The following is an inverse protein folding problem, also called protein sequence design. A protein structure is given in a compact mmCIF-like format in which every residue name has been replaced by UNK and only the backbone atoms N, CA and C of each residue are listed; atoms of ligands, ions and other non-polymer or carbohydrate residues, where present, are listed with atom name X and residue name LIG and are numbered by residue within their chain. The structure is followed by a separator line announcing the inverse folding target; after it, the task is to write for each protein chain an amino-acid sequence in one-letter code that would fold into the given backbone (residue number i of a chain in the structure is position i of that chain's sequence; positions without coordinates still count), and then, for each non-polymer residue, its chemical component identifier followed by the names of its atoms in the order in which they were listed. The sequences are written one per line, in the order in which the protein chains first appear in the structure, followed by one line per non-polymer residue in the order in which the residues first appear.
data_IF_483830047611
#
_entry.id   IF_483830047611
#
_cell.length_a   1.000
_cell.length_b   1.000
_cell.length_c   1.000
_cell.angle_alpha   90.00
_cell.angle_beta   90.00
_cell.angle_gamma   90.00
#
_symmetry.space_group_name_H-M   'P 1'
#
loop_
_entity.id
_entity.type
_entity.pdbx_description
1 polymer ?
#
# COMPACT_ATOMS: atom_id res chain seq x y z
N UNK A 1 14.02 0.46 20.76
CA UNK A 1 14.70 -0.54 19.89
C UNK A 1 13.92 -1.06 19.07
N UNK A 2 14.78 -0.82 17.16
CA UNK A 2 13.54 -1.17 16.63
C UNK A 2 13.44 -2.91 16.73
N UNK A 3 12.43 -3.37 16.59
CA UNK A 3 12.19 -4.89 16.33
C UNK A 3 12.48 -5.18 15.12
N UNK A 4 13.20 -6.00 14.61
CA UNK A 4 13.26 -6.45 13.12
C UNK A 4 11.25 -7.56 13.04
N UNK A 5 10.70 -6.96 11.97
CA UNK A 5 9.89 -7.87 11.41
C UNK A 5 9.93 -9.21 11.16
N UNK A 6 9.75 -10.37 12.27
CA UNK A 6 10.21 -11.79 11.51
C UNK A 6 8.97 -12.24 10.98
N UNK A 7 8.35 -11.59 10.31
CA UNK A 7 7.10 -12.71 9.53
C UNK A 7 7.34 -12.27 8.26
N UNK A 8 8.79 -11.95 8.05
CA UNK A 8 8.95 -11.27 6.30
C UNK A 8 9.80 -12.72 5.99
N UNK A 9 9.46 -12.60 4.53
CA UNK A 9 9.97 -13.64 3.12
C UNK A 9 10.79 -13.74 2.63
N UNK A 10 11.87 -14.21 1.95
CA UNK A 10 12.23 -13.85 0.92
C UNK A 10 11.05 -12.92 -0.60
N UNK A 11 10.20 -14.21 -0.67
CA UNK A 11 9.20 -13.24 -2.02
C UNK A 11 8.55 -11.83 -1.56
N UNK A 12 8.98 -11.36 -0.48
CA UNK A 12 8.52 -9.83 0.20
C UNK A 12 9.33 -8.84 -0.95
N UNK A 13 10.38 -8.84 -1.18
CA UNK A 13 11.08 -8.57 -1.96
C UNK A 13 10.74 -8.00 -3.17
N UNK A 14 9.80 -8.85 -4.07
CA UNK A 14 9.43 -8.40 -5.07
C UNK A 14 8.18 -8.13 -5.37
N UNK A 15 7.63 -7.57 -4.00
CA UNK A 15 6.32 -6.88 -3.40
C UNK A 15 6.68 -5.18 -3.24
N UNK A 16 5.81 -4.82 -3.48
CA UNK A 16 5.33 -3.28 -2.30
C UNK A 16 4.35 -3.47 -1.57
N UNK A 17 4.91 -2.82 -0.57
CA UNK A 17 3.90 -2.80 0.89
C UNK A 17 2.87 -1.49 1.11
N UNK A 18 1.69 -1.57 1.40
CA UNK A 18 0.75 -0.82 1.47
C UNK A 18 -0.20 -0.81 2.51
N UNK A 19 -0.63 0.12 3.39
CA UNK A 19 -1.04 -0.03 4.49
C UNK A 19 -2.57 0.52 4.29
N UNK A 20 -3.27 -0.62 4.97
CA UNK A 20 -5.01 -0.34 5.27
C UNK A 20 -5.22 -0.17 6.56
N UNK A 21 -6.14 1.60 6.84
CA UNK A 21 -6.00 1.30 8.19
C UNK A 21 -7.35 1.82 8.21
N UNK A 22 -8.29 2.32 9.50
CA UNK A 22 -9.25 2.59 9.37
C UNK A 22 -9.73 3.61 9.81
N UNK A 23 -9.91 4.58 9.64
CA UNK A 23 -10.41 6.16 9.88
C UNK A 23 -11.42 6.51 10.93
N UNK A 24 -11.44 6.68 11.67
CA UNK A 24 -12.67 7.63 12.58
C UNK A 24 -13.25 5.73 13.14
N UNK A 25 -14.43 5.86 13.46
CA UNK A 25 -15.40 5.14 13.80
C UNK A 25 -16.12 4.06 12.89
N UNK A 26 -15.13 3.20 12.24
CA UNK A 26 -15.49 1.97 11.26
C UNK A 26 -15.55 0.78 11.96
N UNK A 27 -17.10 0.45 12.28
CA UNK A 27 -17.05 -0.99 12.70
C UNK A 27 -16.17 -2.22 12.49
N UNK A 28 -15.75 -3.23 13.15
CA UNK A 28 -14.32 -3.90 13.01
C UNK A 28 -15.21 -5.25 11.69
N UNK A 29 -15.72 -5.79 11.74
CA UNK A 29 -16.83 -6.59 10.57
C UNK A 29 -16.65 -5.69 9.32
N UNK A 30 -16.87 -4.62 9.36
CA UNK A 30 -16.93 -3.71 8.03
C UNK A 30 -15.75 -3.33 7.50
N UNK A 31 -14.78 -2.76 8.38
CA UNK A 31 -13.61 -2.60 8.00
C UNK A 31 -12.40 -4.14 7.36
N UNK A 32 -13.00 -5.19 8.42
CA UNK A 32 -12.26 -6.40 7.27
C UNK A 32 -13.27 -6.85 6.15
N UNK A 33 -14.30 -6.93 6.27
CA UNK A 33 -15.17 -6.99 4.50
C UNK A 33 -14.56 -6.13 3.65
N UNK A 34 -14.33 -5.06 3.97
CA UNK A 34 -13.19 -3.87 3.11
C UNK A 34 -12.02 -4.35 2.69
N UNK A 35 -11.22 -4.37 3.86
CA UNK A 35 -9.86 -5.35 4.08
C UNK A 35 -9.54 -6.45 2.59
N UNK A 36 -10.47 -7.20 3.18
CA UNK A 36 -10.43 -8.69 2.27
C UNK A 36 -11.12 -7.88 0.32
N UNK A 37 -11.53 -7.96 0.61
CA UNK A 37 -11.95 -6.65 -0.96
C UNK A 37 -10.77 -6.14 -1.75
N UNK A 38 -10.06 -5.19 -0.82
CA UNK A 38 -9.01 -4.59 -0.97
C UNK A 38 -7.73 -5.41 -0.98
N UNK A 39 -7.68 -6.78 -0.16
CA UNK A 39 -6.36 -7.49 -0.25
C UNK A 39 -6.73 -8.82 -1.40
N UNK A 40 -7.81 -8.41 -2.11
CA UNK A 40 -8.10 -9.37 -3.37
C UNK A 40 -7.88 -8.94 -4.72
N UNK A 41 -6.75 -7.82 -4.42
CA UNK A 41 -6.11 -6.71 -5.65
C UNK A 41 -4.81 -6.95 -5.56
N UNK A 42 -4.05 -8.41 -5.28
CA UNK A 42 -2.80 -8.70 -4.75
C UNK A 42 -1.71 -8.45 -6.10
N UNK A 43 -2.54 -8.14 -7.50
CA UNK A 43 -1.28 -7.90 -8.25
C UNK A 43 -2.12 -7.28 -9.54
N UNK A 44 -1.14 -6.10 -10.08
CA UNK A 44 -2.03 -5.16 -11.02
C UNK A 44 -0.77 -5.56 -12.44
N UNK A 45 -1.33 -6.27 -13.76
CA UNK A 45 -0.60 -6.16 -15.41
C UNK A 45 -0.40 -4.52 -15.37
N UNK A 46 0.21 -3.67 -15.74
CA UNK A 46 0.99 -2.43 -16.03
C UNK A 46 1.26 -2.83 -17.78
N UNK A 47 0.08 -1.99 -18.69
CA UNK A 47 0.56 -2.30 -20.39
C UNK A 47 0.41 -3.89 -20.69
N UNK A 48 0.97 -3.76 -21.79
CA UNK A 48 1.21 -4.98 -23.04
C UNK A 48 2.29 -5.53 -23.13
N UNK A 49 3.05 -4.97 -21.86
CA UNK A 49 4.81 -5.57 -21.95
C UNK A 49 4.78 -6.71 -20.71
N UNK A 50 3.95 -7.41 -20.44
CA UNK A 50 3.72 -8.44 -19.41
C UNK A 50 4.48 -8.17 -18.10
N UNK A 51 4.46 -6.46 -17.89
CA UNK A 51 4.70 -6.17 -16.41
C UNK A 51 3.53 -6.32 -15.46
N UNK A 52 4.03 -6.73 -14.26
CA UNK A 52 3.05 -6.52 -13.05
C UNK A 52 3.88 -6.11 -11.73
N UNK A 53 2.66 -5.30 -10.76
CA UNK A 53 3.18 -5.10 -9.53
C UNK A 53 2.51 -5.65 -8.68
N UNK A 54 3.16 -6.56 -7.86
CA UNK A 54 2.57 -7.61 -6.45
C UNK A 54 2.18 -6.47 -5.33
N UNK A 55 1.73 -6.26 -4.39
CA UNK A 55 1.14 -5.50 -3.35
C UNK A 55 0.94 -6.41 -2.14
N UNK A 56 1.66 -6.14 -1.07
CA UNK A 56 1.28 -6.52 0.30
C UNK A 56 0.65 -5.77 1.45
N UNK A 57 -0.37 -6.09 1.92
CA UNK A 57 -1.41 -5.46 2.36
C UNK A 57 -0.95 -5.47 4.28
N UNK A 58 -1.25 -4.44 5.08
CA UNK A 58 -1.20 -4.61 6.23
C UNK A 58 -2.07 -3.65 7.07
N UNK A 59 -2.73 -4.52 7.78
CA UNK A 59 -3.81 -3.46 8.67
C UNK A 59 -3.10 -2.70 10.01
N UNK A 60 -2.09 -4.06 10.58
CA UNK A 60 -1.32 -4.03 11.61
C UNK A 60 0.17 -3.47 11.28
N UNK A 61 0.35 -2.26 11.27
CA UNK A 61 1.90 -1.89 10.93
C UNK A 61 2.66 -0.73 12.70
N UNK A 62 3.60 -1.39 12.80
CA UNK A 62 4.50 -1.10 13.97
C UNK A 62 4.96 0.16 13.42
N UNK A 63 5.15 1.34 13.78
CA UNK A 63 6.04 2.80 13.48
C UNK A 63 7.16 2.11 13.14
N UNK A 64 7.87 1.25 14.30
CA UNK A 64 9.19 0.67 14.42
C UNK A 64 10.21 -0.24 13.37
N UNK A 65 8.73 -0.53 12.67
CA UNK A 65 8.91 -1.65 11.29
C UNK A 65 9.71 -0.92 10.36
N UNK A 66 9.18 0.57 10.32
CA UNK A 66 9.19 1.54 9.27
C UNK A 66 10.49 2.10 9.12
N UNK A 67 11.47 2.14 10.51
CA UNK A 67 13.44 2.30 10.43
C UNK A 67 13.57 1.57 9.45
N UNK A 68 13.89 -0.02 9.64
CA UNK A 68 14.25 -0.98 8.88
C UNK A 68 13.89 -0.23 6.96
N UNK A 69 12.98 0.22 6.73
CA UNK A 69 12.66 0.80 5.40
C UNK A 69 13.67 1.50 4.66
N UNK A 70 15.06 2.04 5.62
CA UNK A 70 15.60 3.09 4.60
C UNK A 70 16.94 1.60 4.16
N UNK A 71 17.05 0.78 4.82
CA UNK A 71 17.97 -0.60 4.72
C UNK A 71 17.15 -1.06 3.83
N UNK A 72 16.38 -1.43 3.72
CA UNK A 72 15.46 -2.69 2.99
C UNK A 72 13.82 -1.98 2.59
N UNK A 73 14.04 -2.02 1.39
CA UNK A 73 12.95 -1.05 0.65
C UNK A 73 11.49 -1.75 0.50
N UNK A 74 11.53 -2.99 0.45
CA UNK A 74 10.42 -4.05 0.59
C UNK A 74 9.42 -3.95 1.84
N UNK A 75 10.58 -3.55 3.22
CA UNK A 75 9.66 -3.24 4.64
C UNK A 75 8.54 -1.82 4.40
N UNK A 76 9.26 -0.79 3.82
CA UNK A 76 8.87 0.23 4.06
C UNK A 76 7.49 0.59 3.18
N UNK A 77 6.52 0.53 4.01
CA UNK A 77 5.12 1.23 3.64
C UNK A 77 5.15 2.07 2.73
N UNK A 78 5.01 2.03 1.30
CA UNK A 78 4.74 3.19 0.10
C UNK A 78 3.51 3.26 -0.04
N UNK A 79 2.24 2.81 0.02
CA UNK A 79 1.00 3.33 -0.09
C UNK A 79 0.31 3.20 1.10
N UNK A 80 -0.83 4.07 1.34
CA UNK A 80 -2.00 4.31 2.20
C UNK A 80 -3.13 3.62 1.46
N UNK A 81 -4.14 3.51 1.57
CA UNK A 81 -5.23 3.04 1.82
C UNK A 81 -6.31 3.57 3.32
N UNK A 82 -7.29 4.07 2.74
CA UNK A 82 -7.69 4.77 4.58
C UNK A 82 -9.35 4.52 4.17
N UNK A 83 -10.38 3.99 5.35
CA UNK A 83 -11.00 3.18 5.23
C UNK A 83 -12.26 4.17 5.72
N UNK A 84 -13.20 4.98 5.63
CA UNK A 84 -13.74 5.66 6.66
C UNK A 84 -15.11 5.90 6.02
N UNK A 85 -16.08 5.65 7.37
CA UNK A 85 -17.40 6.46 7.82
C UNK A 85 -17.83 7.69 7.57
N UNK A 86 -18.30 8.04 6.64
CA UNK A 86 -19.11 9.55 6.32
C UNK A 86 -20.23 10.07 6.21
N UNK A 87 -20.90 9.53 6.36
CA UNK A 87 -22.74 9.24 6.21
C UNK A 87 -23.35 11.17 5.89
N UNK A 88 -22.60 12.18 6.00
CA UNK A 88 -22.79 13.74 5.30
C UNK A 88 -21.41 14.77 4.79
N UNK A 89 -22.42 15.30 4.48
CA UNK A 89 -21.40 16.29 3.62
C UNK A 89 -21.25 17.26 4.81
N UNK A 90 -20.44 17.21 5.33
CA UNK A 90 -20.26 18.98 6.41
C UNK A 90 -18.68 18.36 7.58
N UNK A 91 -19.28 18.77 8.78
CA UNK A 91 -18.59 18.92 9.67
C UNK A 91 -17.15 17.44 10.13
N UNK A 92 -18.07 16.33 9.83
CA UNK A 92 -17.99 15.51 9.61
C UNK A 92 -16.56 14.79 8.41
N UNK A 93 -17.09 15.39 7.56
CA UNK A 93 -16.21 15.33 6.22
C UNK A 93 -15.00 16.04 6.31
N UNK A 94 -15.27 17.36 7.09
CA UNK A 94 -13.59 18.00 7.50
C UNK A 94 -12.81 17.67 7.88
N UNK A 95 -13.57 16.98 9.09
CA UNK A 95 -12.64 16.67 10.30
C UNK A 95 -11.69 14.72 9.20
N UNK A 96 -12.51 14.17 8.73
CA UNK A 96 -12.34 12.98 7.97
C UNK A 96 -10.91 13.31 7.20
N UNK A 97 -10.87 14.35 6.48
CA UNK A 97 -9.83 15.07 5.33
C UNK A 97 -8.66 15.52 6.06
N UNK A 98 -9.08 15.89 7.10
CA UNK A 98 -8.06 16.69 8.23
C UNK A 98 -7.23 15.24 8.52
N UNK A 99 -7.70 14.07 9.27
CA UNK A 99 -7.23 12.85 10.10
C UNK A 99 -6.78 12.40 8.93
N UNK A 100 -7.15 12.12 7.13
CA UNK A 100 -6.69 11.72 5.93
C UNK A 100 -5.38 12.30 5.75
N UNK A 101 -5.19 13.75 5.99
CA UNK A 101 -4.17 14.50 5.82
C UNK A 101 -2.98 13.93 6.71
N UNK A 102 -3.41 13.62 7.80
CA UNK A 102 -2.04 13.69 8.96
C UNK A 102 -1.66 12.33 8.63
N UNK A 103 -2.34 11.22 8.69
CA UNK A 103 -1.97 9.91 8.28
C UNK A 103 -1.04 9.98 7.10
N UNK A 104 -1.43 10.40 5.97
CA UNK A 104 -0.03 11.31 4.80
C UNK A 104 1.00 11.48 5.52
N UNK A 105 0.97 12.49 6.10
CA UNK A 105 1.81 13.07 6.84
C UNK A 105 3.22 12.10 7.81
N UNK A 106 2.36 11.52 8.61
CA UNK A 106 2.85 10.55 9.57
C UNK A 106 4.03 9.51 8.50
N UNK A 107 3.31 8.63 7.35
CA UNK A 107 4.04 8.08 6.71
C UNK A 107 5.32 8.90 5.94
N UNK A 108 5.17 10.22 5.81
CA UNK A 108 6.47 10.87 5.25
C UNK A 108 6.93 10.48 4.01
N UNK A 109 7.37 10.90 3.75
CA UNK A 109 8.35 11.11 2.14
C UNK A 109 8.32 9.62 1.33
N UNK A 110 8.09 8.93 2.24
CA UNK A 110 8.29 7.38 1.51
C UNK A 110 6.56 6.76 0.91
N UNK A 111 5.80 7.61 1.01
CA UNK A 111 4.20 7.57 0.62
C UNK A 111 4.35 7.96 -0.96
N UNK A 112 3.90 6.71 -1.70
CA UNK A 112 3.80 7.27 -3.15
C UNK A 112 2.74 7.07 -3.52
N UNK A 113 1.84 7.15 -3.19
CA UNK A 113 0.35 7.07 -3.41
C UNK A 113 -0.73 6.83 -2.20
N UNK A 114 -1.97 7.37 -2.12
CA UNK A 114 -3.16 7.13 -0.91
C UNK A 114 -4.15 7.16 -1.68
N UNK A 115 -4.91 6.61 -0.88
CA UNK A 115 -6.76 6.53 -1.34
C UNK A 115 -7.26 6.47 0.21
N UNK A 116 -8.67 7.15 -0.08
CA UNK A 116 -9.62 7.00 1.02
C UNK A 116 -10.65 6.85 0.59
N UNK A 117 -11.50 5.72 0.95
CA UNK A 117 -12.10 4.80 0.63
C UNK A 117 -13.58 5.69 1.92
N UNK A 118 -14.28 6.44 1.35
CA UNK A 118 -15.02 6.89 2.21
C UNK A 118 -16.74 6.14 2.00
N UNK A 119 -17.37 5.74 2.71
CA UNK A 119 -18.63 4.91 2.76
C UNK A 119 -19.42 5.69 3.60
N UNK A 120 -20.94 5.82 3.21
CA UNK A 120 -22.00 6.46 3.43
C UNK A 120 -22.67 7.59 2.96
N UNK A 121 -21.98 7.82 2.17
CA UNK A 121 -22.18 8.97 1.25
C UNK A 121 -23.23 8.78 -0.21
N UNK A 122 -24.49 8.84 0.25
CA UNK A 122 -25.65 8.24 -0.90
C UNK A 122 -25.72 9.90 -1.35
N UNK A 123 -25.29 10.05 -3.28
CA UNK A 123 -25.41 11.30 -3.52
C UNK A 123 -24.02 12.01 -4.03
N UNK A 124 -24.29 12.10 -5.70
CA UNK A 124 -22.63 13.02 -5.91
C UNK A 124 -21.95 13.64 -5.17
N UNK A 125 -20.76 13.50 -4.83
CA UNK A 125 -19.91 14.47 -4.57
C UNK A 125 -19.75 15.60 -4.86
N UNK A 126 -20.41 16.74 -4.28
CA UNK A 126 -20.33 18.29 -4.66
C UNK A 126 -18.59 18.01 -5.28
N UNK A 127 -18.50 19.17 -6.73
CA UNK A 127 -17.56 19.22 -7.04
C UNK A 127 -15.89 19.76 -6.01
N UNK A 128 -16.54 20.29 -4.96
CA UNK A 128 -15.55 20.49 -3.96
C UNK A 128 -14.77 18.93 -3.21
N UNK A 129 -15.64 18.50 -3.26
CA UNK A 129 -15.07 16.75 -2.54
C UNK A 129 -14.77 15.90 -3.63
N UNK A 130 -14.71 16.16 -4.70
CA UNK A 130 -13.82 15.15 -5.73
C UNK A 130 -12.43 15.30 -5.83
N UNK A 131 -11.55 14.59 -5.35
CA UNK A 131 -10.18 14.41 -5.04
C UNK A 131 -9.68 13.47 -5.91
N UNK A 132 -8.75 13.05 -6.72
CA UNK A 132 -8.41 11.74 -7.24
C UNK A 132 -7.98 10.87 -5.94
N UNK A 133 -7.55 11.19 -4.51
CA UNK A 133 -7.19 10.61 -3.29
C UNK A 133 -8.28 9.76 -2.91
N UNK A 134 -9.73 10.30 -3.30
CA UNK A 134 -10.74 9.90 -2.14
C UNK A 134 -11.74 9.37 -3.62
N UNK A 135 -11.98 8.08 -2.95
CA UNK A 135 -13.32 7.38 -3.67
C UNK A 135 -14.49 7.10 -2.88
N UNK A 136 -15.68 7.61 -3.05
CA UNK A 136 -17.44 7.75 -2.25
C UNK A 136 -17.90 6.23 -2.99
N UNK A 137 -18.54 5.91 -1.87
CA UNK A 137 -19.36 4.91 -1.85
C UNK A 137 -20.59 4.62 -0.78
N UNK A 138 -21.56 4.35 -1.38
CA UNK A 138 -23.21 4.40 -0.43
C UNK A 138 -23.01 3.83 0.59
N UNK A 139 -22.43 2.57 0.62
CA UNK A 139 -22.21 1.63 2.06
C UNK A 139 -21.45 0.14 1.49
N UNK A 140 -20.91 -0.57 2.20
CA UNK A 140 -19.55 -1.37 2.82
C UNK A 140 -20.03 -2.57 1.56
N UNK A 141 -21.22 -3.04 1.50
CA UNK A 141 -21.99 -3.92 0.31
C UNK A 141 -21.76 -3.20 -0.57
N UNK A 142 -22.32 -2.20 -0.72
CA UNK A 142 -23.00 -1.01 -1.95
C UNK A 142 -21.23 -0.69 -2.56
N UNK A 143 -20.38 -0.99 -2.78
CA UNK A 143 -18.87 -0.52 -3.56
C UNK A 143 -18.79 -1.13 -4.60
N UNK A 144 -19.36 -1.22 -5.83
CA UNK A 144 -19.17 -2.10 -7.14
C UNK A 144 -17.67 -1.83 -7.69
N UNK A 145 -17.48 -0.42 -7.57
CA UNK A 145 -15.91 0.00 -8.20
C UNK A 145 -14.64 -0.08 -7.35
N UNK A 146 -15.03 -0.89 -6.25
CA UNK A 146 -13.96 -0.62 -4.88
C UNK A 146 -12.90 -1.33 -5.64
N UNK A 147 -12.69 -2.58 -6.07
CA UNK A 147 -11.47 -3.29 -6.73
C UNK A 147 -10.90 -2.33 -8.16
N UNK A 148 -11.65 -1.69 -8.85
CA UNK A 148 -11.13 -1.23 -9.86
C UNK A 148 -10.58 0.44 -9.25
N UNK A 149 -10.83 1.26 -8.19
CA UNK A 149 -10.41 2.02 -7.34
C UNK A 149 -9.18 1.46 -7.15
N UNK A 150 -9.21 0.48 -6.82
CA UNK A 150 -8.01 0.08 -5.75
C UNK A 150 -6.67 -0.50 -6.85
N UNK A 151 -7.10 -1.44 -7.84
CA UNK A 151 -6.12 -1.28 -9.37
C UNK A 151 -5.58 0.24 -9.86
N UNK A 152 -6.42 0.77 -9.86
CA UNK A 152 -6.05 2.39 -10.56
C UNK A 152 -5.10 3.34 -9.15
N UNK A 153 -5.01 2.63 -8.08
CA UNK A 153 -4.25 3.24 -7.06
C UNK A 153 -3.13 2.37 -7.11
N UNK A 154 -2.96 1.26 -7.66
CA UNK A 154 -1.80 0.60 -7.86
C UNK A 154 -0.80 1.21 -8.86
N UNK A 155 -2.10 1.01 -10.17
CA UNK A 155 -1.21 1.72 -11.24
C UNK A 155 -0.37 2.83 -10.90
N UNK A 156 -0.84 3.97 -10.13
CA UNK A 156 -0.06 5.36 -9.92
C UNK A 156 1.23 4.78 -9.32
N UNK A 157 1.18 4.03 -8.03
CA UNK A 157 2.50 3.79 -7.27
C UNK A 157 3.50 2.67 -8.22
N UNK A 158 2.60 1.95 -9.51
CA UNK A 158 3.97 2.03 -10.23
C UNK A 158 4.26 2.59 -11.26
N UNK A 159 3.84 3.81 -11.78
CA UNK A 159 4.07 4.80 -12.44
C UNK A 159 4.98 5.50 -12.11
N UNK A 160 4.93 5.88 -10.65
CA UNK A 160 6.06 6.47 -9.80
C UNK A 160 7.44 5.78 -9.50
N UNK A 161 7.10 4.16 -9.09
CA UNK A 161 8.38 3.24 -9.52
C UNK A 161 9.01 3.20 -10.83
N UNK A 162 8.31 2.94 -11.70
CA UNK A 162 8.99 3.34 -13.22
C UNK A 162 9.72 4.71 -13.47
N UNK A 163 9.29 5.64 -13.07
CA UNK A 163 9.63 7.00 -13.58
C UNK A 163 11.55 7.04 -12.87
N UNK A 164 11.36 6.07 -10.99
CA UNK A 164 12.54 6.00 -10.51
C UNK A 164 13.29 5.17 -11.01
N UNK A 165 12.56 4.37 -11.49
CA UNK A 165 13.48 3.03 -12.34
C UNK A 165 14.53 3.84 -13.38
N UNK A 166 13.87 4.36 -14.16
CA UNK A 166 14.02 5.00 -15.46
C UNK A 166 15.19 6.31 -14.99
N UNK A 167 15.25 6.95 -14.01
CA UNK A 167 15.99 7.59 -13.90
C UNK A 167 17.71 7.36 -12.95
N UNK A 168 17.46 5.94 -12.72
CA UNK A 168 18.59 5.30 -12.31
C UNK A 168 19.24 4.82 -13.45
N UNK A 169 18.63 4.29 -14.31
CA UNK A 169 19.17 3.35 -15.58
C UNK A 169 19.70 4.43 -16.44
N UNK A 170 19.32 5.65 -16.41
CA UNK A 170 20.11 6.61 -17.25
C UNK A 170 21.67 7.17 -16.26
N UNK A 171 21.43 7.13 -14.77
CA UNK A 171 22.56 7.41 -14.63
C UNK A 171 23.82 6.39 -14.37
N UNK A 172 25.04 6.41 -15.42
CA UNK A 172 25.89 5.82 -15.63
C UNK A 172 26.85 4.90 -14.52
N UNK A 173 26.29 4.91 -13.18
CA UNK A 173 27.49 3.89 -12.35
C UNK A 173 27.07 3.15 -12.09
N UNK A 174 26.27 2.19 -12.92
CA UNK A 174 26.19 1.05 -13.42
C UNK A 174 26.41 -0.23 -11.80
N UNK A 175 26.42 0.51 -11.38
CA UNK A 175 26.38 0.18 -9.38
C UNK A 175 25.07 -1.09 -9.45
N UNK A 176 25.45 -2.14 -9.11
CA UNK A 176 24.42 -3.59 -8.87
C UNK A 176 24.13 -2.87 -7.43
N UNK A 177 23.21 -2.80 -6.96
CA UNK A 177 22.44 -2.39 -5.74
C UNK A 177 22.64 -3.56 -5.07
N UNK A 178 23.63 -3.68 -4.39
CA UNK A 178 23.61 -4.58 -3.10
C UNK A 178 21.96 -5.24 -2.22
N UNK A 179 21.32 -5.82 -2.68
CA UNK A 179 20.23 -6.51 -1.76
C UNK A 179 20.60 -6.67 -0.50
N UNK A 180 20.30 -6.12 0.63
CA UNK A 180 20.62 -5.78 1.91
C UNK A 180 19.50 -6.81 2.38
N UNK A 181 19.96 -8.40 3.07
CA UNK A 181 18.99 -9.16 3.46
C UNK A 181 19.37 -9.33 4.98
N UNK A 182 18.55 -9.52 5.43
CA UNK A 182 18.63 -10.23 6.90
C UNK A 182 19.14 -11.96 6.99
N UNK A 183 19.83 -12.02 7.91
CA UNK A 183 20.38 -13.06 8.14
C UNK A 183 19.07 -14.51 7.57
N UNK A 184 17.94 -14.25 8.39
CA UNK A 184 16.79 -15.04 8.38
C UNK A 184 16.27 -15.09 7.02
N UNK A 185 16.12 -14.18 6.29
CA UNK A 185 15.00 -14.09 5.12
C UNK A 185 16.00 -14.57 4.16
N UNK A 186 17.28 -15.45 4.20
CA UNK A 186 17.75 -15.95 3.15
C UNK A 186 17.01 -17.42 3.25
N UNK A 187 16.50 -17.99 1.67
CA UNK A 187 16.15 -18.67 1.40
C UNK A 187 17.07 -20.14 1.59
N UNK A 188 17.20 -20.59 2.70
CA UNK A 188 18.44 -21.68 3.06
C UNK A 188 18.16 -22.52 1.59
N UNK A 189 19.30 -22.88 1.11
CA UNK A 189 19.79 -24.19 0.31
C UNK A 189 19.49 -25.20 1.40
N UNK A 190 18.51 -25.47 1.36
CA UNK A 190 18.28 -27.01 2.01
C UNK A 190 18.30 -28.08 0.85
N UNK A 191 19.19 -28.47 0.42
CA UNK A 191 19.01 -29.01 -0.44
C UNK A 191 20.13 -29.05 -1.76
N UNK A 192 21.34 -28.74 -1.41
CA UNK A 192 22.39 -29.18 -1.69
C UNK A 192 23.06 -30.24 -0.89
N UNK A 193 22.38 -31.36 -1.39
CA UNK A 193 23.06 -32.76 -1.48
C UNK A 193 24.63 -32.19 -1.57
N UNK A 194 25.48 -32.89 -0.36
CA UNK A 194 27.25 -33.03 -0.63
C UNK A 194 27.26 -33.94 -1.12
N UNK A 195 26.75 -34.95 -2.11
CA UNK A 195 27.50 -36.22 -2.54
C UNK A 195 28.48 -35.97 -3.40
N UNK A 196 29.54 -35.50 -2.91
CA UNK A 196 30.91 -35.23 -3.43
C UNK A 196 31.62 -35.65 -2.25
N UNK A 197 32.35 -37.33 -2.16
CA UNK A 197 33.20 -38.47 -2.27
C UNK A 197 33.11 -39.98 -1.73
#
# INVERSE_FOLDING_TARGET
MSVPDYLQCAEDHQTVLVLVQPLGAVPEDDFFCVYKRVASVSQVSVGDNQRSLSVRYRHNYAPENGEWGEFQSHRRAVGLVAVAWCPAAGSEWALTSERFRAMKERLGPALYDSRLLAFGMSGNATAELQRPDVAFFPGYDDCPELEKTIQDFIQSIFIVLESKRLDRATDKSGDKIPLLCVPFEKKDFVGLDTDSR
#
